data_IF_301749059765
#
_entry.id   IF_301749059765
#
_cell.length_a   1.000
_cell.length_b   1.000
_cell.length_c   1.000
_cell.angle_alpha   90.00
_cell.angle_beta   90.00
_cell.angle_gamma   90.00
#
_symmetry.space_group_name_H-M   'P 1'
#
loop_
_entity.id
_entity.type
_entity.pdbx_description
1 polymer ?
#
# COMPACT_ATOMS: atom_id res chain seq x y z
N UNK A 1 -14.83 10.22 20.00
CA UNK A 1 -15.88 11.07 19.82
C UNK A 1 -16.52 11.28 21.37
N UNK A 2 -16.33 12.59 21.70
CA UNK A 2 -16.75 12.69 23.56
C UNK A 2 -18.30 13.17 23.75
N UNK A 3 -18.78 12.14 24.43
CA UNK A 3 -19.94 12.09 24.74
C UNK A 3 -20.39 12.22 26.29
N UNK A 4 -21.04 13.59 26.07
CA UNK A 4 -21.27 14.69 27.82
C UNK A 4 -22.81 13.89 28.29
N UNK A 5 -22.96 12.64 29.08
CA UNK A 5 -24.17 12.24 29.95
C UNK A 5 -24.28 12.98 31.32
N UNK A 6 -24.98 14.65 31.16
CA UNK A 6 -25.67 15.21 32.46
C UNK A 6 -26.89 14.13 32.71
N UNK A 7 -26.55 14.24 33.88
CA UNK A 7 -27.69 13.87 35.15
C UNK A 7 -27.48 14.85 35.75
N UNK A 8 -28.84 15.28 36.13
CA UNK A 8 -29.22 16.32 37.36
C UNK A 8 -29.20 15.74 38.77
N UNK A 9 -27.78 15.70 39.23
CA UNK A 9 -27.24 15.77 40.33
C UNK A 9 -25.59 15.44 40.59
N UNK A 10 -25.20 16.83 40.66
CA UNK A 10 -23.69 17.40 40.94
C UNK A 10 -22.85 16.49 40.18
N UNK A 11 -22.64 17.49 38.80
CA UNK A 11 -21.57 17.47 38.06
C UNK A 11 -19.90 16.65 38.77
N UNK A 12 -20.16 15.27 38.29
CA UNK A 12 -18.62 14.55 37.33
C UNK A 12 -18.75 15.00 36.08
N UNK A 13 -18.72 15.48 35.45
CA UNK A 13 -18.28 14.73 33.93
C UNK A 13 -16.81 13.67 33.80
N UNK A 14 -17.93 12.58 33.49
CA UNK A 14 -17.44 11.22 33.44
C UNK A 14 -16.84 11.28 31.77
N UNK A 15 -15.81 11.66 31.44
CA UNK A 15 -15.34 11.50 30.01
C UNK A 15 -15.01 9.74 29.69
N UNK A 16 -16.42 9.61 29.30
CA UNK A 16 -15.96 7.79 28.54
C UNK A 16 -15.36 7.88 27.50
N UNK A 17 -14.28 7.46 27.82
CA UNK A 17 -13.36 7.62 26.46
C UNK A 17 -13.73 6.13 25.97
N UNK A 18 -14.48 6.23 24.75
CA UNK A 18 -14.60 4.85 23.75
C UNK A 18 -13.40 4.54 22.78
N UNK A 19 -12.84 3.44 23.76
CA UNK A 19 -11.74 3.00 23.50
C UNK A 19 -12.36 2.19 21.82
N UNK A 20 -11.65 2.69 20.54
CA UNK A 20 -11.73 2.61 19.46
C UNK A 20 -11.24 1.48 18.98
N UNK A 21 -11.94 0.15 18.64
CA UNK A 21 -11.36 -1.41 18.33
C UNK A 21 -10.42 -0.88 17.31
N UNK A 22 -9.25 -0.95 17.12
CA UNK A 22 -8.64 -0.99 15.94
C UNK A 22 -8.64 -2.60 15.56
N UNK A 23 -9.42 -2.59 14.10
CA UNK A 23 -9.80 -3.60 13.01
C UNK A 23 -8.78 -4.07 12.25
N UNK A 24 -8.47 -5.25 12.19
CA UNK A 24 -6.97 -6.05 11.71
C UNK A 24 -7.96 -6.33 10.18
N UNK A 25 -9.30 -6.56 9.76
CA UNK A 25 -9.80 -6.33 8.69
C UNK A 25 -10.63 -5.74 8.18
N UNK A 26 -10.33 -4.97 6.68
CA UNK A 26 -11.38 -4.10 6.18
C UNK A 26 -11.73 -4.07 5.40
N UNK A 27 -12.85 -3.96 4.47
CA UNK A 27 -13.14 -3.82 2.94
C UNK A 27 -12.35 -2.81 2.50
N UNK A 28 -11.81 -1.42 2.93
CA UNK A 28 -11.55 -0.27 2.90
C UNK A 28 -10.10 -0.69 2.69
N UNK A 29 -9.19 0.21 2.01
CA UNK A 29 -7.78 0.13 2.27
C UNK A 29 -7.51 1.45 3.05
N UNK A 30 -8.33 2.81 3.62
CA UNK A 30 -7.50 3.64 4.11
C UNK A 30 -8.21 3.25 5.44
N UNK A 31 -9.35 2.64 5.92
CA UNK A 31 -9.65 2.14 6.99
C UNK A 31 -7.70 1.14 7.64
N UNK A 32 -7.44 0.08 7.16
CA UNK A 32 -6.11 -0.87 6.99
C UNK A 32 -4.87 -0.16 6.60
N UNK A 33 -5.21 1.35 5.78
CA UNK A 33 -3.50 2.19 6.26
C UNK A 33 -3.62 2.82 7.00
N UNK A 34 -4.96 3.60 7.94
CA UNK A 34 -4.63 4.28 8.96
C UNK A 34 -4.70 3.33 10.06
N UNK A 35 -4.96 1.99 10.42
CA UNK A 35 -4.93 1.24 11.62
C UNK A 35 -3.17 0.82 11.31
N UNK A 36 -2.68 0.72 9.88
CA UNK A 36 -1.02 0.30 9.98
C UNK A 36 -0.24 1.68 10.43
N UNK A 37 -0.73 3.08 10.09
CA UNK A 37 -0.15 4.26 10.58
C UNK A 37 -0.48 4.55 12.16
N UNK A 38 -1.24 3.99 12.66
CA UNK A 38 -1.59 4.30 14.19
C UNK A 38 -1.34 2.88 15.27
N UNK A 39 -0.95 1.81 14.50
CA UNK A 39 -0.04 1.02 15.52
C UNK A 39 1.44 0.57 14.87
N UNK A 40 1.66 1.21 13.93
CA UNK A 40 3.58 0.46 13.71
C UNK A 40 4.15 1.68 12.95
N UNK A 41 3.33 2.88 12.68
CA UNK A 41 4.35 4.07 12.25
C UNK A 41 3.99 5.32 13.08
N UNK A 42 3.60 4.73 14.18
CA UNK A 42 3.35 5.77 15.46
C UNK A 42 2.75 7.51 15.03
N UNK A 43 1.39 7.23 14.51
CA UNK A 43 0.84 8.40 13.79
C UNK A 43 1.41 9.02 12.42
N UNK A 44 2.64 8.90 12.43
CA UNK A 44 3.05 9.71 11.18
C UNK A 44 2.87 9.09 10.37
N UNK A 45 2.58 9.65 8.80
CA UNK A 45 2.66 9.31 7.08
C UNK A 45 3.62 8.32 7.12
N UNK A 46 3.31 7.67 5.54
CA UNK A 46 4.57 7.13 5.30
C UNK A 46 5.39 7.58 4.75
N UNK A 47 6.97 6.72 4.79
CA UNK A 47 7.70 8.27 4.01
C UNK A 47 7.94 7.51 2.82
N UNK A 48 7.76 6.61 1.78
CA UNK A 48 7.72 6.40 0.42
C UNK A 48 6.30 5.60 0.18
N UNK A 49 6.37 5.77 -0.68
CA UNK A 49 5.37 5.02 -1.51
C UNK A 49 5.78 4.49 -3.10
N UNK A 50 6.00 3.47 -3.70
CA UNK A 50 7.36 2.87 -4.59
C UNK A 50 6.41 2.93 -5.85
N UNK A 51 5.16 2.92 -5.27
CA UNK A 51 4.02 2.62 -6.51
C UNK A 51 2.23 3.42 -6.54
N UNK A 52 3.20 4.53 -6.58
CA UNK A 52 2.50 5.88 -5.79
C UNK A 52 1.09 5.68 -7.15
N UNK A 53 1.38 5.64 -8.18
CA UNK A 53 0.63 5.55 -9.83
C UNK A 53 -0.36 6.99 -9.77
N UNK A 54 -1.72 6.95 -8.76
CA UNK A 54 -2.28 8.14 -9.10
C UNK A 54 -2.53 8.53 -7.28
N UNK A 55 -1.81 7.60 -6.27
CA UNK A 55 -2.16 8.45 -5.23
C UNK A 55 -3.68 7.91 -4.68
N UNK A 56 -4.51 7.14 -5.08
CA UNK A 56 -5.41 6.56 -4.47
C UNK A 56 -5.47 5.84 -3.09
N UNK A 57 -4.20 5.67 -2.16
CA UNK A 57 -4.37 5.32 -1.10
C UNK A 57 -4.43 6.83 -0.03
N UNK A 58 -4.28 7.98 -0.66
CA UNK A 58 -4.06 9.14 0.03
C UNK A 58 -4.98 10.20 -0.50
N UNK A 59 -5.09 10.72 0.75
CA UNK A 59 -6.16 11.54 0.79
C UNK A 59 -7.26 11.95 1.90
N UNK A 60 -8.81 11.97 1.68
CA UNK A 60 -9.79 12.22 2.46
C UNK A 60 -10.82 11.27 1.89
N UNK A 61 -11.13 10.38 3.33
CA UNK A 61 -11.77 9.29 2.99
C UNK A 61 -12.98 9.23 3.75
N UNK A 62 -14.33 8.76 3.41
CA UNK A 62 -15.48 8.82 4.29
C UNK A 62 -15.73 6.91 4.48
N UNK A 63 -15.48 6.47 5.41
CA UNK A 63 -15.47 5.25 5.92
C UNK A 63 -16.71 4.79 7.19
N UNK A 64 -17.79 4.20 6.73
CA UNK A 64 -18.41 3.97 7.68
C UNK A 64 -19.05 5.23 8.93
N UNK A 65 -19.06 6.16 8.16
CA UNK A 65 -19.16 7.32 8.85
C UNK A 65 -18.34 7.87 9.53
N UNK A 66 -16.83 7.40 9.33
CA UNK A 66 -15.82 8.12 9.96
C UNK A 66 -15.06 8.88 8.84
N UNK A 67 -14.16 10.33 9.05
CA UNK A 67 -13.63 10.95 8.17
C UNK A 67 -12.45 10.82 8.56
N UNK A 68 -11.67 9.77 7.11
CA UNK A 68 -10.07 9.56 7.36
C UNK A 68 -9.15 10.51 6.60
N UNK A 69 -8.33 10.82 6.80
CA UNK A 69 -7.26 11.66 6.59
C UNK A 69 -5.99 10.68 6.63
N UNK A 70 -5.40 10.09 5.04
CA UNK A 70 -3.97 9.38 5.24
C UNK A 70 -3.24 10.32 3.93
N UNK A 71 -1.96 11.05 4.72
CA UNK A 71 -1.16 12.07 4.16
C UNK A 71 -0.51 11.12 3.12
N UNK A 72 0.27 12.04 2.40
CA UNK A 72 0.86 11.64 1.02
C UNK A 72 2.26 11.63 1.65
N UNK A 73 3.04 10.54 0.98
CA UNK A 73 4.32 10.16 1.18
C UNK A 73 5.26 11.29 0.76
N UNK A 74 6.11 11.25 1.78
CA UNK A 74 7.78 12.37 0.68
C UNK A 74 8.10 11.87 -0.18
N UNK A 75 8.58 10.66 -0.48
CA UNK A 75 8.84 10.02 -1.77
C UNK A 75 8.02 9.08 -3.01
N UNK A 76 7.49 9.68 -3.78
CA UNK A 76 6.45 8.88 -4.71
C UNK A 76 7.54 8.47 -5.83
N UNK A 77 7.33 7.13 -6.13
CA UNK A 77 7.76 6.79 -6.81
C UNK A 77 6.87 6.24 -8.13
N UNK A 78 7.41 5.57 -9.07
CA UNK A 78 6.19 4.70 -10.20
C UNK A 78 7.57 4.43 -11.63
N UNK A 79 6.79 3.04 -11.82
CA UNK A 79 7.66 2.66 -13.42
C UNK A 79 6.71 3.42 -14.19
N UNK A 80 5.81 3.77 -13.91
CA UNK A 80 4.74 4.78 -15.46
C UNK A 80 4.03 5.95 -14.40
N UNK A 81 4.82 6.99 -14.29
CA UNK A 81 4.49 8.15 -13.39
C UNK A 81 3.05 8.78 -13.97
N UNK A 82 2.40 9.11 -13.33
CA UNK A 82 0.94 10.39 -14.30
C UNK A 82 0.92 11.35 -13.87
N UNK A 83 1.73 11.79 -12.93
CA UNK A 83 1.98 13.36 -12.81
C UNK A 83 3.79 14.03 -11.98
N UNK A 84 3.89 14.88 -12.32
CA UNK A 84 5.34 15.60 -12.47
C UNK A 84 5.92 15.09 -11.49
N UNK A 85 5.23 15.62 -10.27
CA UNK A 85 6.17 14.88 -8.98
C UNK A 85 5.85 13.81 -8.16
N UNK A 86 6.17 12.64 -8.93
CA UNK A 86 6.12 11.12 -8.46
C UNK A 86 7.27 10.81 -9.86
N UNK A 87 8.33 10.80 -9.01
CA UNK A 87 9.60 10.44 -9.15
C UNK A 87 9.64 9.15 -10.31
N UNK A 88 9.93 9.14 -11.45
CA UNK A 88 10.02 7.94 -12.40
C UNK A 88 11.14 6.79 -12.27
N UNK A 89 10.97 5.72 -11.90
CA UNK A 89 11.57 4.26 -11.16
C UNK A 89 12.06 3.72 -12.72
N UNK A 90 13.21 2.73 -12.64
CA UNK A 90 13.39 1.28 -13.50
C UNK A 90 12.65 0.44 -13.00
N UNK A 91 11.66 -0.39 -13.86
CA UNK A 91 11.02 -1.84 -13.54
C UNK A 91 12.06 -2.57 -12.81
N UNK A 92 13.22 -2.56 -13.01
CA UNK A 92 14.41 -3.43 -12.27
C UNK A 92 15.81 -2.34 -11.54
N UNK A 93 15.28 -1.31 -11.13
CA UNK A 93 16.52 -0.59 -11.11
C UNK A 93 16.45 -0.35 -9.24
N UNK A 94 17.19 0.46 -9.11
CA UNK A 94 17.61 1.07 -7.11
C UNK A 94 16.79 2.43 -7.56
N UNK A 95 15.73 2.47 -6.01
CA UNK A 95 15.17 3.21 -5.67
C UNK A 95 16.22 4.53 -4.92
N UNK A 96 16.02 5.87 -5.80
CA UNK A 96 17.17 6.86 -5.67
C UNK A 96 17.12 7.62 -4.24
N UNK A 97 17.18 6.48 -3.00
CA UNK A 97 17.33 6.56 -1.31
C UNK A 97 18.55 6.11 -1.11
N UNK A 98 19.23 6.46 -0.05
CA UNK A 98 20.38 5.80 0.67
C UNK A 98 19.84 4.51 1.27
N UNK A 99 20.93 3.53 1.39
CA UNK A 99 20.80 2.61 2.56
C UNK A 99 19.90 3.21 4.25
N UNK A 100 19.26 2.53 4.72
CA UNK A 100 18.85 2.97 6.14
C UNK A 100 18.20 3.85 5.81
N UNK A 101 17.50 4.76 5.01
CA UNK A 101 17.10 6.11 4.88
C UNK A 101 15.87 6.18 5.38
N UNK A 102 14.64 5.36 5.01
CA UNK A 102 13.67 5.66 5.78
C UNK A 102 12.72 4.61 6.84
N UNK A 103 12.06 4.92 7.33
CA UNK A 103 11.40 4.04 8.20
C UNK A 103 10.08 3.65 7.79
N UNK A 104 9.61 3.94 6.70
CA UNK A 104 7.88 3.14 6.47
C UNK A 104 8.01 3.30 4.45
N UNK A 105 7.72 2.56 4.00
CA UNK A 105 7.49 2.06 2.26
C UNK A 105 6.32 1.39 2.29
N UNK A 106 5.32 1.98 1.20
CA UNK A 106 4.32 0.94 0.63
C UNK A 106 4.68 0.72 -0.75
N UNK A 107 3.98 -0.66 -1.13
CA UNK A 107 3.76 -1.44 -2.07
C UNK A 107 2.98 -2.11 -2.41
N UNK A 108 2.40 -1.70 -3.86
CA UNK A 108 0.89 -1.90 -4.34
C UNK A 108 1.35 -2.30 -5.55
N UNK A 109 2.10 -3.50 -6.11
CA UNK A 109 3.07 -3.91 -7.23
C UNK A 109 1.44 -4.13 -8.16
N UNK A 110 1.22 -4.77 -9.38
CA UNK A 110 0.63 -5.23 -9.78
C UNK A 110 0.76 -7.20 -9.30
N UNK A 111 -0.40 -7.28 -9.51
CA UNK A 111 -0.78 -8.65 -9.17
C UNK A 111 -1.76 -9.63 -10.09
N UNK A 112 -1.93 -9.12 -11.28
CA UNK A 112 -2.68 -9.33 -12.52
C UNK A 112 -2.13 -10.82 -13.41
N UNK A 113 -1.80 -11.53 -13.11
CA UNK A 113 -0.89 -12.54 -14.54
C UNK A 113 -1.70 -13.06 -15.20
N UNK A 114 -1.00 -12.10 -16.85
CA UNK A 114 -1.82 -12.34 -17.98
C UNK A 114 -1.42 -13.67 -18.35
N UNK A 115 -2.31 -14.06 -19.32
CA UNK A 115 -2.28 -15.85 -20.03
C UNK A 115 -1.34 -15.48 -21.33
N UNK A 116 -0.62 -16.45 -21.45
CA UNK A 116 0.17 -16.45 -22.85
C UNK A 116 -0.08 -15.51 -23.85
N UNK A 117 -1.36 -15.32 -24.11
CA UNK A 117 -1.58 -14.24 -25.21
C UNK A 117 -2.14 -13.08 -25.10
N UNK A 118 -1.45 -12.43 -23.41
CA UNK A 118 -1.40 -10.98 -22.97
C UNK A 118 -0.03 -10.90 -22.42
N UNK A 119 0.52 -9.74 -23.69
CA UNK A 119 1.92 -9.29 -23.43
C UNK A 119 1.85 -8.64 -21.83
N UNK A 120 3.11 -8.86 -21.10
CA UNK A 120 3.41 -8.66 -20.17
C UNK A 120 3.31 -6.88 -19.55
N UNK A 121 3.74 -6.31 -18.44
CA UNK A 121 4.09 -4.64 -18.23
C UNK A 121 5.06 -4.12 -18.68
N UNK A 122 6.26 -4.93 -19.30
CA UNK A 122 7.80 -3.83 -20.35
C UNK A 122 6.73 -3.91 -22.10
N UNK A 123 5.55 -4.56 -21.93
CA UNK A 123 5.04 -4.68 -23.84
C UNK A 123 4.09 -4.49 -23.92
N UNK A 124 3.20 -3.54 -23.30
CA UNK A 124 1.54 -3.39 -23.57
C UNK A 124 1.33 -3.55 -25.39
N UNK A 125 0.80 -4.56 -25.62
CA UNK A 125 0.29 -4.29 -27.58
C UNK A 125 -0.61 -3.34 -27.33
N UNK A 126 -0.69 -2.60 -28.37
CA UNK A 126 -1.53 -1.53 -28.96
C UNK A 126 -3.12 -2.94 -28.60
N UNK A 127 -4.18 -2.39 -28.56
CA UNK A 127 -5.02 -3.47 -28.01
C UNK A 127 -5.33 -4.54 -26.68
N UNK A 128 -4.54 -3.80 -25.93
CA UNK A 128 -4.47 -4.52 -24.52
C UNK A 128 -5.95 -3.95 -23.71
N UNK A 129 -6.04 -5.51 -22.88
CA UNK A 129 -7.48 -4.77 -21.85
C UNK A 129 -7.02 -3.90 -21.36
N UNK A 130 -7.84 -2.73 -20.72
CA UNK A 130 -7.32 -1.50 -20.09
C UNK A 130 -7.16 -1.60 -18.92
N UNK A 131 -7.21 -3.09 -18.09
CA UNK A 131 -6.53 -3.30 -16.81
C UNK A 131 -5.51 -3.44 -17.02
N UNK A 132 -4.95 -3.97 -17.76
CA UNK A 132 -3.21 -4.61 -18.10
C UNK A 132 -2.69 -3.37 -18.54
N UNK A 133 -3.42 -2.34 -19.08
CA UNK A 133 -2.84 -1.00 -19.89
C UNK A 133 -2.56 -0.14 -18.26
N UNK A 134 -3.02 0.09 -17.32
CA UNK A 134 -3.50 0.62 -16.46
C UNK A 134 -2.44 -0.17 -14.99
N UNK A 135 -2.80 -1.29 -14.94
CA UNK A 135 -2.41 -1.90 -13.58
C UNK A 135 -1.03 -2.88 -14.12
N UNK A 136 -0.40 -3.09 -15.57
CA UNK A 136 0.31 -3.91 -15.71
C UNK A 136 -0.33 -5.06 -15.26
N UNK A 137 0.65 -6.29 -15.82
CA UNK A 137 0.35 -8.50 -15.73
C UNK A 137 1.85 -8.69 -16.33
N UNK A 138 2.16 -10.01 -15.10
CA UNK A 138 2.84 -10.64 -15.22
C UNK A 138 2.80 -11.83 -16.40
N UNK A 139 3.97 -12.26 -16.60
CA UNK A 139 3.93 -13.54 -17.41
C UNK A 139 5.19 -13.96 -18.45
N UNK A 140 5.79 -15.40 -17.69
CA UNK A 140 4.97 -16.11 -16.57
C UNK A 140 4.99 -15.49 -15.58
N UNK A 141 4.11 -16.22 -14.34
CA UNK A 141 3.58 -15.98 -13.13
C UNK A 141 4.99 -16.04 -12.48
N UNK A 142 6.17 -16.66 -12.57
CA UNK A 142 7.47 -16.57 -12.03
C UNK A 142 8.20 -14.84 -12.19
N UNK A 143 7.62 -13.87 -13.15
CA UNK A 143 7.74 -12.65 -13.03
C UNK A 143 7.66 -12.13 -11.85
N UNK A 144 6.11 -12.34 -11.65
CA UNK A 144 5.85 -11.85 -10.58
C UNK A 144 6.62 -12.12 -9.06
N UNK A 145 6.84 -13.24 -9.13
CA UNK A 145 7.78 -13.38 -7.88
C UNK A 145 9.16 -12.88 -7.97
N UNK A 146 9.42 -13.16 -9.16
CA UNK A 146 11.13 -11.88 -9.52
C UNK A 146 11.06 -10.76 -9.20
N UNK A 147 9.50 -10.09 -9.78
CA UNK A 147 9.23 -8.46 -9.41
C UNK A 147 9.06 -8.15 -7.89
N UNK A 148 8.47 -9.64 -7.00
CA UNK A 148 8.43 -9.02 -5.72
C UNK A 148 9.35 -9.45 -4.83
N UNK A 149 10.34 -10.32 -5.08
CA UNK A 149 11.48 -10.44 -4.37
C UNK A 149 12.78 -8.82 -4.75
N UNK A 150 12.58 -8.84 -5.42
CA UNK A 150 13.33 -7.76 -6.42
C UNK A 150 12.80 -6.57 -5.56
N UNK A 151 11.60 -5.78 -5.41
CA UNK A 151 11.35 -4.67 -4.41
C UNK A 151 11.05 -5.14 -3.31
N UNK A 152 10.92 -6.06 -2.52
CA UNK A 152 11.42 -6.40 -1.52
C UNK A 152 12.67 -6.52 -0.72
N UNK A 153 14.14 -6.91 -1.69
CA UNK A 153 14.95 -6.70 -1.74
C UNK A 153 15.57 -4.99 -1.46
N UNK A 154 14.88 -4.20 -2.30
CA UNK A 154 15.13 -2.62 -2.13
C UNK A 154 14.59 -2.14 -1.31
N UNK A 155 13.31 -2.73 -1.01
CA UNK A 155 12.66 -1.75 0.44
C UNK A 155 13.35 -2.42 1.27
N UNK A 156 14.37 -3.30 1.83
CA UNK A 156 14.85 -3.60 3.03
C UNK A 156 16.39 -3.10 2.82
N UNK A 157 16.69 -2.54 1.70
CA UNK A 157 18.08 -2.01 1.67
C UNK A 157 17.55 -0.33 2.39
N UNK A 158 16.72 0.30 2.09
CA UNK A 158 16.39 1.25 2.30
C UNK A 158 15.77 1.73 3.46
N UNK A 159 15.09 0.67 4.13
CA UNK A 159 14.33 0.41 5.50
C UNK A 159 15.83 0.91 6.30
N UNK A 160 15.05 1.75 7.44
CA UNK A 160 15.64 1.59 8.85
C UNK A 160 15.92 0.09 9.45
N UNK A 161 16.21 -0.46 10.13
CA UNK A 161 16.42 -1.52 11.19
C UNK A 161 15.02 -2.20 11.66
N UNK A 162 14.58 -0.91 12.21
CA UNK A 162 12.98 -0.50 12.66
C UNK A 162 12.06 -0.22 11.93
N UNK A 163 12.55 -0.33 10.79
CA UNK A 163 11.35 0.23 9.71
C UNK A 163 10.22 -0.26 9.25
N UNK A 164 9.01 -0.24 8.67
CA UNK A 164 8.00 -0.91 8.86
C UNK A 164 7.72 -1.19 6.72
N UNK A 165 7.61 -2.44 6.02
CA UNK A 165 6.95 -2.44 4.55
C UNK A 165 5.72 -2.82 4.83
N UNK A 166 4.63 -2.12 4.31
CA UNK A 166 3.44 -2.59 3.67
C UNK A 166 3.36 -2.78 2.25
N UNK A 167 3.18 -4.37 2.04
CA UNK A 167 3.51 -4.84 1.33
C UNK A 167 1.66 -5.26 0.98
N UNK A 168 1.25 -5.00 -0.17
CA UNK A 168 -0.44 -5.05 -0.56
C UNK A 168 0.11 -6.05 -1.64
N UNK A 169 -0.40 -7.36 -1.48
CA UNK A 169 -0.86 -8.23 -2.47
C UNK A 169 -1.94 -9.01 -2.23
N UNK A 170 -2.45 -9.96 -3.63
CA UNK A 170 -3.86 -10.23 -3.79
C UNK A 170 -3.37 -12.00 -3.65
N UNK A 171 -4.47 -12.55 -2.95
CA UNK A 171 -4.51 -13.96 -3.12
C UNK A 171 -5.55 -14.47 -4.50
N UNK A 172 -4.74 -14.91 -5.74
CA UNK A 172 -5.03 -15.21 -6.88
C UNK A 172 -4.39 -16.73 -7.04
N UNK A 173 -4.94 -17.24 -7.87
CA UNK A 173 -5.37 -18.79 -7.78
C UNK A 173 -4.70 -18.99 -9.40
N UNK A 174 -3.61 -19.14 -9.46
CA UNK A 174 -2.55 -19.56 -10.54
C UNK A 174 -2.22 -20.65 -10.64
N UNK A 175 -2.48 -21.61 -11.67
CA UNK A 175 -2.24 -23.16 -11.63
C UNK A 175 -2.22 -24.48 -10.66
N UNK A 176 -2.93 -23.78 -9.58
CA UNK A 176 -3.35 -24.47 -8.38
C UNK A 176 -2.83 -23.92 -7.10
N UNK A 177 -2.15 -22.85 -7.30
CA UNK A 177 -1.27 -22.10 -6.44
C UNK A 177 -1.74 -20.79 -5.61
N UNK A 178 -1.79 -20.71 -4.87
CA UNK A 178 -1.64 -19.30 -4.12
C UNK A 178 -0.93 -18.23 -3.91
N UNK A 179 -0.77 -17.19 -4.30
CA UNK A 179 0.49 -16.21 -4.41
C UNK A 179 1.07 -15.73 -3.14
N UNK A 180 -0.63 -15.48 -2.00
CA UNK A 180 -0.05 -14.81 -0.67
C UNK A 180 0.63 -15.82 -0.10
N UNK A 181 0.36 -17.28 -0.07
CA UNK A 181 1.16 -18.76 0.45
C UNK A 181 2.21 -18.50 0.46
N UNK A 182 2.90 -18.14 -1.42
CA UNK A 182 4.20 -17.81 -1.54
C UNK A 182 4.87 -16.91 -1.43
N UNK A 183 4.29 -15.56 -1.00
CA UNK A 183 5.28 -14.98 0.01
C UNK A 183 5.45 -15.44 0.77
N UNK A 184 5.09 -16.02 1.68
CA UNK A 184 5.51 -15.70 2.94
C UNK A 184 6.36 -17.27 3.69
N UNK A 185 6.48 -17.81 2.83
CA UNK A 185 7.96 -19.06 2.37
C UNK A 185 9.05 -18.97 2.38
#
# INVERSE_FOLDING_TARGET
>A
MKVTLRNALKTKIIDIYIMETIKNVSYHNAEILNNIITIHNNGEPFDCDMTYSKGNFYGKFKVDGLDLEIQEPQYKFDVNPISDDVIKIEPWGKLPLEDESIRSIVIDLPFVIASNKVPSLQNPKEGSNIIIKRFGSYYPYQELFKSYSHWLEEAFRVLKDDGICVFKCQNTITSSKFICSEVYR
#
